data_IF_578275735345
#
_entry.id   IF_578275735345
#
_cell.length_a   1.000
_cell.length_b   1.000
_cell.length_c   1.000
_cell.angle_alpha   90.00
_cell.angle_beta   90.00
_cell.angle_gamma   90.00
#
_symmetry.space_group_name_H-M   'P 1'
#
loop_
_entity.id
_entity.type
_entity.pdbx_description
1 polymer ?
#
# COMPACT_ATOMS: atom_id res chain seq x y z
N UNK A 1 10.75 -19.23 -13.06
CA UNK A 1 10.70 -19.80 -12.11
C UNK A 1 9.13 -20.29 -12.07
N UNK A 2 8.69 -21.04 -11.74
CA UNK A 2 7.01 -21.76 -11.50
C UNK A 2 6.47 -20.06 -10.67
N UNK A 3 5.25 -20.03 -11.03
CA UNK A 3 4.70 -19.13 -9.60
C UNK A 3 3.02 -19.75 -9.18
N UNK A 4 2.95 -19.60 -7.96
CA UNK A 4 1.50 -20.08 -7.14
C UNK A 4 1.07 -18.80 -7.00
N UNK A 5 -0.24 -18.44 -7.80
CA UNK A 5 -0.71 -16.82 -7.51
C UNK A 5 -2.13 -17.22 -8.37
N UNK A 6 -3.15 -16.08 -8.16
CA UNK A 6 -4.16 -16.68 -8.37
C UNK A 6 -5.21 -17.42 -7.54
N UNK A 7 -6.04 -18.42 -7.60
CA UNK A 7 -6.75 -19.53 -7.51
C UNK A 7 -5.53 -20.32 -6.51
N UNK A 8 -6.00 -20.66 -4.94
CA UNK A 8 -5.35 -21.74 -3.99
C UNK A 8 -4.94 -22.91 -4.47
N UNK A 9 -4.08 -23.23 -4.85
CA UNK A 9 -4.04 -25.33 -5.46
C UNK A 9 -3.38 -25.65 -3.92
N UNK A 10 -3.42 -26.28 -3.69
CA UNK A 10 -2.94 -27.16 -2.15
C UNK A 10 -1.92 -28.38 -2.67
N UNK A 11 -1.96 -28.68 -3.70
CA UNK A 11 -0.91 -29.98 -4.20
C UNK A 11 0.01 -28.92 -5.01
N UNK A 12 0.21 -27.64 -5.08
CA UNK A 12 1.17 -26.74 -5.34
C UNK A 12 2.47 -26.57 -4.30
N UNK A 13 3.49 -27.04 -4.57
CA UNK A 13 4.63 -26.98 -3.62
C UNK A 13 5.07 -25.72 -3.36
N UNK A 14 5.22 -25.08 -4.39
CA UNK A 14 5.89 -23.46 -4.73
C UNK A 14 5.01 -22.78 -3.49
N UNK A 15 5.77 -21.73 -3.31
CA UNK A 15 4.92 -20.61 -2.09
C UNK A 15 3.90 -19.74 -2.66
N UNK A 16 3.05 -19.57 -2.16
CA UNK A 16 1.63 -18.78 -2.12
C UNK A 16 1.88 -17.57 -2.70
N UNK A 17 1.75 -17.01 -3.78
CA UNK A 17 2.20 -15.45 -4.11
C UNK A 17 0.58 -14.67 -3.18
N UNK A 18 1.24 -13.69 -2.72
CA UNK A 18 0.03 -13.01 -1.50
C UNK A 18 0.72 -11.51 -1.88
N UNK A 19 -0.16 -10.65 -2.67
CA UNK A 19 0.44 -9.21 -3.08
C UNK A 19 -0.03 -8.67 -1.39
N UNK A 20 0.13 -7.44 -1.19
CA UNK A 20 0.11 -6.66 0.09
C UNK A 20 -1.73 -6.47 0.35
N UNK A 21 -2.23 -6.43 -1.26
CA UNK A 21 -3.92 -6.48 -1.59
C UNK A 21 -4.61 -7.05 -0.74
N UNK A 22 -4.06 -8.09 -0.90
CA UNK A 22 -5.16 -9.51 -0.93
C UNK A 22 -4.52 -9.78 0.81
N UNK A 23 -3.75 -9.47 1.27
CA UNK A 23 -3.30 -9.66 2.87
C UNK A 23 -4.10 -8.54 3.35
N UNK A 24 -4.54 -7.67 2.99
CA UNK A 24 -5.92 -6.12 3.39
C UNK A 24 -6.83 -6.93 3.07
N UNK A 25 -7.18 -7.37 2.21
CA UNK A 25 -8.64 -8.12 1.61
C UNK A 25 -9.02 -9.05 2.81
N UNK A 26 -7.91 -9.72 3.16
CA UNK A 26 -8.43 -10.90 3.94
C UNK A 26 -8.65 -9.85 5.36
N UNK A 27 -7.67 -9.39 6.21
CA UNK A 27 -8.00 -8.68 7.00
C UNK A 27 -9.35 -7.71 6.76
N UNK A 28 -10.27 -7.13 5.92
CA UNK A 28 -10.92 -6.48 5.90
C UNK A 28 -11.98 -7.21 5.90
N UNK A 29 -12.59 -8.52 5.38
CA UNK A 29 -13.68 -9.70 5.11
C UNK A 29 -12.64 -10.88 4.97
N UNK A 30 -12.75 -11.58 5.25
CA UNK A 30 -12.18 -13.33 5.25
C UNK A 30 -13.00 -13.91 3.98
N UNK A 31 -14.04 -14.12 4.44
CA UNK A 31 -15.05 -14.58 3.37
C UNK A 31 -15.06 -13.87 2.22
N UNK A 32 -14.44 -12.93 1.85
CA UNK A 32 -14.33 -12.23 0.67
C UNK A 32 -12.92 -12.21 0.25
N UNK A 33 -11.99 -12.86 1.05
CA UNK A 33 -10.52 -13.62 0.68
C UNK A 33 -10.93 -14.98 0.15
N UNK A 34 -11.46 -15.53 0.93
CA UNK A 34 -11.72 -16.58 0.64
C UNK A 34 -12.75 -17.07 -0.61
N UNK A 35 -13.53 -16.41 -1.00
CA UNK A 35 -13.94 -16.46 -2.60
C UNK A 35 -12.83 -15.95 -3.60
N UNK A 36 -12.62 -15.21 -3.60
CA UNK A 36 -11.29 -14.70 -4.06
C UNK A 36 -10.39 -15.87 -4.79
N UNK A 37 -9.40 -16.17 -3.25
CA UNK A 37 -8.36 -17.11 -3.38
C UNK A 37 -8.38 -18.41 -3.29
N UNK A 38 -9.64 -18.85 -2.81
CA UNK A 38 -9.86 -20.22 -2.82
C UNK A 38 -10.92 -20.69 -3.87
N UNK A 39 -12.04 -19.74 -4.39
CA UNK A 39 -13.21 -20.23 -5.62
C UNK A 39 -12.83 -19.69 -6.52
N UNK A 40 -11.73 -18.79 -6.58
CA UNK A 40 -11.68 -18.14 -7.72
C UNK A 40 -12.67 -17.07 -7.87
N UNK A 41 -13.55 -16.54 -7.05
CA UNK A 41 -14.18 -15.38 -7.50
C UNK A 41 -13.52 -14.04 -6.95
N UNK A 42 -13.15 -13.58 -8.17
CA UNK A 42 -12.99 -11.78 -7.13
C UNK A 42 -13.99 -11.16 -7.08
N UNK A 43 -13.70 -10.24 -6.08
CA UNK A 43 -14.43 -8.92 -5.88
C UNK A 43 -14.44 -8.34 -7.19
N UNK A 44 -15.12 -7.65 -7.72
CA UNK A 44 -15.46 -6.61 -8.93
C UNK A 44 -14.31 -5.66 -8.29
N UNK A 45 -13.67 -4.78 -9.47
CA UNK A 45 -12.87 -4.19 -9.04
C UNK A 45 -13.38 -2.86 -9.56
N UNK A 46 -13.43 -1.79 -9.00
CA UNK A 46 -13.15 -0.71 -9.34
C UNK A 46 -12.18 -0.36 -10.68
N UNK A 47 -12.95 1.03 -11.63
CA UNK A 47 -12.08 1.36 -12.41
C UNK A 47 -10.98 2.39 -12.01
N UNK A 48 -9.33 2.14 -12.58
CA UNK A 48 -8.53 2.69 -11.71
C UNK A 48 -8.39 4.23 -12.01
N UNK A 49 -8.04 5.06 -11.09
CA UNK A 49 -7.94 6.65 -10.65
C UNK A 49 -6.58 7.25 -11.45
N UNK A 50 -7.02 7.31 -12.80
CA UNK A 50 -5.78 7.98 -14.19
C UNK A 50 -5.31 8.91 -12.95
N UNK A 51 -5.61 10.00 -12.76
CA UNK A 51 -5.20 11.15 -12.21
C UNK A 51 -4.65 11.08 -11.06
N UNK A 52 -4.83 10.04 -10.06
CA UNK A 52 -4.19 9.65 -8.86
C UNK A 52 -2.97 8.87 -9.56
N UNK A 53 -2.88 8.05 -10.19
CA UNK A 53 -1.55 7.77 -10.90
C UNK A 53 -0.67 8.71 -11.55
N UNK A 54 -1.09 9.38 -12.19
CA UNK A 54 -0.37 10.55 -12.66
C UNK A 54 0.90 11.42 -11.36
N UNK A 55 -0.13 11.55 -10.36
CA UNK A 55 0.57 11.99 -9.12
C UNK A 55 0.83 11.63 -9.02
N UNK A 56 0.84 10.22 -8.93
CA UNK A 56 2.12 9.61 -8.15
C UNK A 56 3.12 9.05 -8.66
N UNK A 57 3.23 9.04 -9.86
CA UNK A 57 4.41 9.26 -11.11
C UNK A 57 4.99 10.39 -10.69
N UNK A 58 4.52 11.31 -10.82
CA UNK A 58 5.04 12.89 -10.40
C UNK A 58 5.93 12.90 -9.49
N UNK A 59 5.53 12.51 -8.11
CA UNK A 59 6.01 12.48 -6.40
C UNK A 59 7.21 11.53 -7.15
N UNK A 60 7.47 10.15 -7.63
CA UNK A 60 7.97 9.12 -7.65
C UNK A 60 9.74 10.19 -8.84
N UNK A 61 9.06 10.59 -9.85
CA UNK A 61 10.29 11.41 -10.44
C UNK A 61 10.88 12.65 -9.98
N UNK A 62 9.87 13.17 -8.60
CA UNK A 62 10.19 14.30 -7.84
C UNK A 62 11.39 14.33 -6.88
N UNK A 63 11.35 12.89 -6.41
CA UNK A 63 12.21 12.38 -5.01
C UNK A 63 13.39 11.38 -6.29
N UNK A 64 12.87 11.13 -6.85
CA UNK A 64 14.18 10.44 -7.55
C UNK A 64 14.99 11.19 -7.94
N UNK A 65 14.79 12.32 -8.51
CA UNK A 65 15.58 13.57 -8.93
C UNK A 65 17.02 14.04 -7.46
N UNK A 66 16.48 13.68 -6.28
CA UNK A 66 17.18 13.46 -5.11
C UNK A 66 17.72 12.64 -4.54
N UNK A 67 17.10 11.16 -5.24
CA UNK A 67 17.65 10.09 -4.70
C UNK A 67 19.01 9.82 -5.80
N UNK A 68 19.31 10.39 -7.06
CA UNK A 68 20.12 10.48 -7.83
C UNK A 68 21.52 11.41 -7.20
N UNK A 69 21.15 11.86 -6.75
CA UNK A 69 22.31 13.13 -5.71
C UNK A 69 22.56 12.84 -4.47
N UNK A 70 21.47 12.06 -3.62
CA UNK A 70 21.98 11.62 -2.57
C UNK A 70 21.95 12.83 -1.96
N UNK A 71 20.44 13.81 -1.65
CA UNK A 71 20.66 14.75 -1.23
C UNK A 71 19.16 14.97 -0.75
N UNK A 72 18.86 15.76 0.24
CA UNK A 72 17.48 15.54 1.13
C UNK A 72 16.69 16.72 0.12
N UNK A 73 15.54 16.16 -0.18
CA UNK A 73 14.61 16.77 -1.24
C UNK A 73 13.94 18.40 -0.67
N UNK A 74 13.77 19.73 -0.97
CA UNK A 74 13.93 21.21 -0.59
C UNK A 74 12.41 20.66 0.18
N UNK A 75 11.19 20.08 0.04
CA UNK A 75 10.03 19.81 0.65
C UNK A 75 10.85 19.23 2.64
N UNK A 76 11.19 18.53 2.19
CA UNK A 76 12.24 17.73 3.68
C UNK A 76 12.77 18.66 4.40
N UNK A 77 13.85 19.61 3.87
CA UNK A 77 14.28 20.53 4.31
C UNK A 77 13.31 21.92 4.84
N UNK A 78 12.46 22.04 4.50
CA UNK A 78 11.54 22.81 4.68
C UNK A 78 10.68 22.59 5.92
N UNK A 79 10.47 21.40 6.09
CA UNK A 79 10.14 20.56 7.37
C UNK A 79 10.88 20.52 8.05
N UNK A 80 11.98 20.91 8.44
CA UNK A 80 13.32 20.40 9.12
C UNK A 80 13.58 18.96 9.33
N UNK A 81 13.32 18.26 8.47
CA UNK A 81 13.91 17.28 8.51
C UNK A 81 15.05 16.77 7.20
N UNK A 82 15.69 17.56 7.04
CA UNK A 82 16.82 17.35 6.30
C UNK A 82 18.43 16.29 6.30
N UNK A 83 17.94 15.61 7.18
CA UNK A 83 18.53 14.14 7.73
C UNK A 83 17.68 13.25 6.79
N UNK A 84 16.52 13.06 6.36
CA UNK A 84 16.15 12.33 5.69
C UNK A 84 16.20 12.12 4.05
N UNK A 85 16.99 11.04 3.44
CA UNK A 85 17.17 11.44 2.13
C UNK A 85 16.47 10.10 1.20
N UNK A 86 16.16 10.60 0.17
CA UNK A 86 15.48 9.24 -0.51
C UNK A 86 16.59 8.19 -0.89
N UNK A 87 16.28 6.73 -0.32
CA UNK A 87 17.05 5.75 -0.37
C UNK A 87 17.90 5.35 -1.91
N UNK A 88 18.99 5.14 -1.99
CA UNK A 88 19.49 4.87 -2.88
C UNK A 88 19.73 3.10 -2.90
N UNK A 89 19.58 2.20 -3.67
CA UNK A 89 19.92 0.82 -3.59
C UNK A 89 19.16 0.05 -4.55
N UNK A 90 20.33 -0.99 -5.20
CA UNK A 90 20.42 -1.40 -6.53
C UNK A 90 18.83 -2.26 -7.13
N UNK A 91 18.54 -2.73 -6.03
CA UNK A 91 17.12 -3.04 -6.21
C UNK A 91 15.85 -2.23 -5.94
N UNK A 92 16.25 -1.19 -5.88
CA UNK A 92 14.83 0.15 -5.27
C UNK A 92 13.83 -0.11 -6.33
N UNK A 93 14.10 0.20 -7.99
CA UNK A 93 13.39 -0.31 -9.15
C UNK A 93 12.31 -1.84 -9.08
N UNK A 94 13.09 -2.80 -8.94
CA UNK A 94 12.28 -4.16 -8.50
C UNK A 94 11.68 -3.65 -7.47
N UNK A 95 11.19 -3.05 -6.26
CA UNK A 95 10.81 -2.48 -5.11
C UNK A 95 9.10 -2.19 -5.83
N UNK A 96 9.54 -1.47 -6.68
CA UNK A 96 8.46 -0.70 -6.81
C UNK A 96 7.40 -1.57 -7.88
N UNK A 97 7.40 -2.34 -8.32
CA UNK A 97 7.23 -3.31 -9.45
C UNK A 97 5.93 -3.98 -8.96
N UNK A 98 4.10 -3.78 -8.42
CA UNK A 98 3.92 -4.22 -8.11
C UNK A 98 3.27 -5.66 -8.40
N UNK A 99 3.01 -5.56 -10.26
CA UNK A 99 2.37 -6.43 -10.62
C UNK A 99 3.78 -7.73 -10.42
N UNK A 100 4.79 -7.84 -10.36
CA UNK A 100 6.35 -8.72 -10.25
C UNK A 100 6.29 -9.06 -8.97
N UNK A 101 5.03 -8.37 -8.00
CA UNK A 101 5.75 -8.76 -6.47
C UNK A 101 6.35 -8.07 -5.56
N UNK A 102 6.73 -6.82 -6.71
CA UNK A 102 7.78 -5.66 -6.52
C UNK A 102 8.84 -6.30 -4.66
N UNK A 103 8.76 -5.54 -3.64
CA UNK A 103 9.63 -6.13 -2.77
C UNK A 103 8.68 -7.00 -1.90
N UNK A 104 9.64 -7.98 -1.78
CA UNK A 104 8.49 -9.40 -1.14
C UNK A 104 9.52 -10.28 -0.05
N UNK A 105 8.95 -11.18 0.50
CA UNK A 105 9.95 -12.36 0.75
C UNK A 105 8.83 -13.39 1.49
N UNK A 106 9.30 -14.79 1.58
CA UNK A 106 8.86 -15.74 1.49
C UNK A 106 8.81 -16.18 3.30
N UNK A 107 7.29 -16.34 3.95
CA UNK A 107 7.17 -16.47 4.88
C UNK A 107 7.60 -18.30 5.33
N UNK A 108 8.73 -19.08 5.52
CA UNK A 108 8.72 -20.21 5.52
C UNK A 108 7.94 -21.24 6.05
N UNK A 109 7.30 -20.62 7.62
CA UNK A 109 6.32 -21.42 8.46
C UNK A 109 4.86 -21.48 7.61
N UNK A 110 4.84 -20.52 6.72
CA UNK A 110 3.08 -20.58 5.75
C UNK A 110 3.71 -21.30 4.35
N UNK A 111 4.25 -21.29 3.98
CA UNK A 111 4.75 -20.98 2.71
C UNK A 111 4.14 -20.11 1.92
N UNK A 112 4.19 -18.99 2.61
CA UNK A 112 3.80 -17.43 1.89
C UNK A 112 4.68 -17.00 1.15
N UNK A 113 4.74 -16.58 -0.33
CA UNK A 113 5.35 -15.31 -0.68
C UNK A 113 4.45 -14.25 -0.47
N UNK A 114 4.67 -13.52 0.12
CA UNK A 114 4.15 -11.93 0.34
C UNK A 114 4.99 -10.67 -0.07
N UNK A 115 4.32 -9.64 -0.57
CA UNK A 115 4.54 -8.36 -0.59
C UNK A 115 4.02 -7.68 -1.89
N UNK A 116 4.70 -6.36 -2.33
CA UNK A 116 3.78 -5.51 -3.30
C UNK A 116 4.87 -4.45 -3.80
N UNK A 117 4.27 -3.50 -4.59
CA UNK A 117 5.27 -2.31 -4.89
C UNK A 117 4.94 -1.08 -3.82
N UNK A 118 6.29 -0.78 -3.48
CA UNK A 118 6.05 0.32 -2.31
C UNK A 118 6.06 1.63 -3.82
N UNK A 119 6.11 2.82 -2.57
CA UNK A 119 6.08 4.11 -3.35
C UNK A 119 7.68 4.56 -3.03
N UNK A 120 7.90 4.63 -1.84
CA UNK A 120 9.17 4.99 -1.72
C UNK A 120 10.04 4.71 -0.18
N UNK A 121 11.21 4.72 0.00
CA UNK A 121 11.49 4.84 1.21
C UNK A 121 12.99 5.62 1.80
N UNK A 122 13.04 6.00 2.95
CA UNK A 122 14.20 7.40 2.87
C UNK A 122 14.77 6.55 3.56
N UNK A 123 16.39 7.13 3.42
CA UNK A 123 17.28 6.65 4.88
C UNK A 123 17.22 8.04 5.80
N UNK A 124 17.59 7.34 7.18
CA UNK A 124 17.54 8.83 8.01
C UNK A 124 19.63 8.40 8.22
N UNK A 125 20.21 9.71 7.59
CA UNK A 125 21.15 9.92 7.51
C UNK A 125 22.24 10.12 9.16
N UNK A 126 21.08 10.45 10.33
CA UNK A 126 22.03 10.07 11.62
C UNK A 126 21.48 8.92 12.17
N UNK A 127 20.89 7.80 12.06
CA UNK A 127 20.53 6.86 12.57
C UNK A 127 20.87 5.51 11.66
N UNK A 128 21.50 6.08 10.39
CA UNK A 128 20.79 4.95 9.48
C UNK A 128 19.85 3.84 9.05
N UNK A 129 18.69 4.24 9.72
CA UNK A 129 17.65 3.23 9.69
C UNK A 129 16.71 4.22 8.71
N UNK A 130 16.22 3.29 7.77
CA UNK A 130 15.37 3.59 6.94
C UNK A 130 13.95 3.66 7.17
N UNK A 131 12.92 4.35 6.57
CA UNK A 131 11.70 4.81 6.89
C UNK A 131 10.92 4.55 5.36
N UNK A 132 9.76 3.56 5.72
CA UNK A 132 8.91 3.29 4.34
C UNK A 132 7.74 4.67 3.94
N UNK A 133 7.59 4.96 3.15
CA UNK A 133 6.88 6.22 2.54
C UNK A 133 6.02 5.95 1.70
N UNK A 134 4.70 5.98 1.79
CA UNK A 134 3.96 6.32 0.74
C UNK A 134 3.17 7.49 0.32
N UNK A 135 2.77 7.32 -1.17
CA UNK A 135 2.43 8.83 -1.80
C UNK A 135 0.57 8.43 -1.79
N UNK A 136 0.01 9.45 -1.11
CA UNK A 136 -1.46 9.44 -1.67
C UNK A 136 -1.98 10.81 -2.01
N UNK A 137 -2.86 10.48 -2.77
CA UNK A 137 -3.54 11.31 -3.84
C UNK A 137 -5.00 11.06 -3.41
N UNK A 138 -5.97 12.81 -3.30
CA UNK A 138 -7.32 12.92 -2.93
C UNK A 138 -7.41 14.33 -3.84
N UNK A 139 -8.55 14.55 -3.89
CA UNK A 139 -9.19 15.85 -3.68
C UNK A 139 -10.61 16.40 -3.31
N UNK A 140 -10.38 16.49 -1.70
CA UNK A 140 -11.25 16.61 -0.50
C UNK A 140 -12.51 17.64 -1.00
N UNK A 141 -13.58 17.30 -0.75
CA UNK A 141 -15.05 17.94 -0.81
C UNK A 141 -15.20 19.14 0.62
N UNK A 142 -14.04 19.22 1.06
CA UNK A 142 -14.03 20.18 2.38
C UNK A 142 -13.49 20.82 2.26
N UNK A 143 -13.72 22.34 2.09
CA UNK A 143 -12.72 23.36 1.98
C UNK A 143 -11.97 23.29 3.37
N UNK A 144 -10.68 23.71 3.81
CA UNK A 144 -10.26 23.71 5.06
C UNK A 144 -9.90 22.42 5.22
N UNK A 145 -10.09 21.08 4.76
CA UNK A 145 -9.68 19.90 5.18
C UNK A 145 -8.08 19.34 6.04
N UNK A 146 -8.29 19.02 7.42
CA UNK A 146 -7.02 18.75 7.12
C UNK A 146 -7.01 17.33 7.11
N UNK A 147 -6.17 16.84 6.51
CA UNK A 147 -5.68 15.13 6.41
C UNK A 147 -5.07 14.80 7.81
N UNK A 148 -6.15 13.85 8.04
CA UNK A 148 -5.60 12.70 9.29
C UNK A 148 -5.63 10.86 8.94
N UNK A 149 -4.84 10.34 9.59
CA UNK A 149 -4.41 9.03 9.19
C UNK A 149 -5.53 8.14 9.94
N UNK A 150 -6.70 9.03 11.26
CA UNK A 150 -7.14 8.26 11.97
C UNK A 150 -8.27 7.49 11.84
N UNK A 151 -9.09 8.36 10.52
CA UNK A 151 -10.19 7.46 9.78
C UNK A 151 -9.36 6.70 8.29
N UNK A 152 -7.90 6.55 8.44
CA UNK A 152 -7.58 5.69 7.07
C UNK A 152 -6.73 4.62 7.41
N UNK A 153 -7.13 3.53 8.58
CA UNK A 153 -6.39 2.48 8.77
C UNK A 153 -5.43 1.36 7.93
N UNK A 154 -6.53 1.58 6.48
CA UNK A 154 -5.70 1.12 5.39
C UNK A 154 -4.37 1.58 5.00
N UNK A 155 -4.21 2.87 5.36
CA UNK A 155 -2.87 3.31 5.09
C UNK A 155 -1.40 3.16 6.27
N UNK A 156 -1.91 2.63 7.37
CA UNK A 156 -0.87 2.77 8.16
C UNK A 156 -0.73 0.72 7.91
N UNK A 157 -1.60 -0.12 7.71
CA UNK A 157 -1.63 -1.21 7.13
C UNK A 157 -0.35 -1.41 6.41
N UNK A 158 -0.61 -0.83 4.96
CA UNK A 158 0.26 -0.38 4.22
C UNK A 158 1.43 -0.64 4.40
N UNK A 159 2.03 0.54 5.20
CA UNK A 159 2.95 1.11 5.80
C UNK A 159 4.07 -0.25 6.77
N UNK A 160 2.80 -0.56 7.60
CA UNK A 160 3.40 -1.95 8.53
C UNK A 160 3.69 -2.65 7.73
N UNK A 161 2.91 -3.13 6.64
CA UNK A 161 2.94 -4.63 5.88
C UNK A 161 4.76 -4.13 5.35
N UNK A 162 4.89 -2.92 5.00
CA UNK A 162 6.31 -3.29 4.04
C UNK A 162 7.48 -2.68 5.12
N UNK A 163 7.03 -2.44 6.29
CA UNK A 163 8.07 -2.19 7.25
C UNK A 163 8.66 -3.29 8.07
N UNK A 164 7.22 -4.48 7.60
CA UNK A 164 7.45 -6.04 8.34
C UNK A 164 8.83 -6.76 7.06
N UNK A 165 7.85 -6.22 5.84
CA UNK A 165 8.96 -6.88 4.43
C UNK A 165 10.57 -6.82 4.63
N UNK A 166 10.07 -5.35 4.78
CA UNK A 166 11.80 -4.93 4.95
C UNK A 166 12.77 -5.06 5.89
N UNK A 167 12.22 -5.39 6.85
CA UNK A 167 12.33 -5.72 8.15
C UNK A 167 13.20 -7.60 7.90
N UNK A 168 12.41 -8.01 7.40
CA UNK A 168 12.30 -9.82 6.63
C UNK A 168 13.13 -9.70 6.16
N UNK A 169 13.74 -8.95 4.76
CA UNK A 169 15.33 -8.79 4.02
C UNK A 169 16.51 -8.11 5.28
N UNK A 170 16.77 -8.14 6.05
CA UNK A 170 17.28 -7.25 6.81
C UNK A 170 17.82 -6.24 6.49
N UNK A 171 16.57 -5.09 6.28
CA UNK A 171 17.13 -3.10 6.53
C UNK A 171 17.22 -3.03 8.22
N UNK A 172 17.55 -2.35 8.69
CA UNK A 172 17.09 -1.61 10.08
C UNK A 172 15.88 -0.70 9.44
N UNK A 173 14.91 -0.75 10.16
CA UNK A 173 13.59 0.12 9.82
C UNK A 173 13.37 0.81 10.54
N UNK A 174 13.14 1.64 10.55
CA UNK A 174 12.67 2.67 11.77
C UNK A 174 10.96 2.24 11.89
N UNK A 175 10.20 2.29 13.08
CA UNK A 175 8.93 2.59 13.58
C UNK A 175 8.09 3.41 13.06
N UNK A 176 8.46 4.29 12.68
CA UNK A 176 7.98 5.73 12.22
C UNK A 176 8.01 5.42 10.56
N UNK A 177 6.72 5.32 9.93
CA UNK A 177 5.97 5.94 8.74
C UNK A 177 6.23 7.13 8.43
N UNK A 178 5.78 7.12 6.91
CA UNK A 178 5.66 8.55 6.24
C UNK A 178 4.62 8.32 5.26
N UNK A 179 3.81 9.58 5.50
CA UNK A 179 2.63 9.50 4.22
C UNK A 179 2.84 11.05 3.50
N UNK A 180 3.14 10.77 2.19
CA UNK A 180 3.30 12.00 1.89
C UNK A 180 2.17 12.51 0.59
N UNK A 181 0.96 13.37 1.51
CA UNK A 181 0.10 13.67 1.13
C UNK A 181 -0.62 14.60 0.08
N UNK A 182 -1.12 14.85 -1.02
CA UNK A 182 -1.32 15.42 -1.94
C UNK A 182 -2.47 15.29 -2.28
N UNK A 183 -3.10 16.92 -2.11
CA UNK A 183 -4.69 17.33 -1.85
C UNK A 183 -5.22 18.23 -3.01
N UNK A 184 -5.74 17.76 -4.19
CA UNK A 184 -5.96 18.85 -5.42
C UNK A 184 -6.69 19.55 -5.11
N UNK A 185 -6.98 21.06 -4.72
CA UNK A 185 -7.75 21.87 -4.15
C UNK A 185 -8.44 22.48 -5.65
N UNK A 186 -10.15 22.21 -5.09
CA UNK A 186 -11.27 22.37 -5.85
C UNK A 186 -11.46 23.88 -5.52
N UNK A 187 -11.12 24.42 -4.80
CA UNK A 187 -11.27 25.63 -3.23
C UNK A 187 -11.11 26.93 -3.99
N UNK A 188 -10.06 26.92 -4.92
CA UNK A 188 -9.19 27.87 -5.52
C UNK A 188 -9.80 28.97 -6.32
N UNK A 189 -9.64 30.24 -5.76
CA UNK A 189 -10.90 31.15 -6.83
C UNK A 189 -10.29 31.10 -8.49
N UNK A 190 -9.06 30.73 -8.60
CA UNK A 190 -8.72 30.61 -9.82
C UNK A 190 -9.44 29.79 -10.35
N UNK A 191 -9.76 29.64 -11.79
CA UNK A 191 -10.01 28.69 -12.83
C UNK A 191 -8.82 27.67 -13.33
N UNK A 192 -9.19 26.63 -13.92
CA UNK A 192 -8.43 25.61 -14.66
C UNK A 192 -7.57 26.24 -15.66
N UNK A 193 -8.43 26.69 -16.66
CA UNK A 193 -8.03 26.74 -17.66
C UNK A 193 -7.12 27.42 -17.84
N UNK A 194 -5.98 27.58 -18.64
CA UNK A 194 -4.96 28.92 -19.80
C UNK A 194 -5.85 28.75 -20.91
N UNK A 195 -4.85 29.06 -22.28
CA UNK A 195 -4.96 29.39 -23.26
C UNK A 195 -5.01 27.91 -23.92
N UNK A 196 -3.95 27.22 -23.57
CA UNK A 196 -3.42 26.42 -24.20
C UNK A 196 -2.97 24.31 -23.37
N UNK A 197 -3.39 24.92 -21.97
CA UNK A 197 -2.97 24.32 -20.72
C UNK A 197 -3.58 24.44 -19.79
N UNK A 198 -3.64 23.58 -18.87
CA UNK A 198 -4.72 23.00 -17.43
C UNK A 198 -3.63 22.97 -16.28
N UNK A 199 -3.68 23.92 -15.28
CA UNK A 199 -3.15 24.16 -13.73
C UNK A 199 -4.10 23.51 -13.17
N UNK A 200 -3.78 22.52 -12.05
CA UNK A 200 -4.16 22.24 -10.99
C UNK A 200 -3.18 22.33 -9.62
N UNK A 201 -3.53 22.97 -8.57
CA UNK A 201 -2.80 23.19 -7.29
C UNK A 201 -3.30 22.07 -6.45
N UNK A 202 -2.12 21.70 -5.84
CA UNK A 202 -2.34 20.68 -4.71
C UNK A 202 -1.74 21.04 -3.29
N UNK A 203 -2.24 21.27 -2.31
CA UNK A 203 -2.20 20.85 -1.23
C UNK A 203 -1.26 20.04 -0.85
N UNK A 204 0.42 19.92 -0.02
CA UNK A 204 1.28 19.14 0.19
C UNK A 204 0.95 19.29 1.69
N UNK A 205 1.25 17.40 2.69
CA UNK A 205 0.63 17.48 3.74
C UNK A 205 2.10 16.07 3.92
N UNK A 206 2.49 16.54 5.04
CA UNK A 206 3.35 14.75 5.38
C UNK A 206 3.43 15.07 6.96
N UNK A 207 2.41 13.25 6.63
CA UNK A 207 1.81 12.68 8.14
C UNK A 207 2.87 11.85 8.56
N UNK A 208 3.68 11.98 9.65
CA UNK A 208 3.82 10.53 10.12
C UNK A 208 3.24 9.80 11.56
N UNK A 209 3.60 8.60 11.51
CA UNK A 209 3.05 7.67 12.77
C UNK A 209 3.64 6.70 12.99
N UNK A 210 4.13 6.28 14.13
CA UNK A 210 4.60 5.09 14.69
C UNK A 210 3.63 3.62 14.22
N UNK A 211 4.10 2.51 13.41
CA UNK A 211 3.98 1.91 12.77
C UNK A 211 3.54 0.39 14.02
N UNK A 212 3.15 -0.43 14.35
CA UNK A 212 3.00 -2.03 14.54
C UNK A 212 3.15 -2.71 13.60
N UNK A 213 4.29 -3.88 13.62
CA UNK A 213 3.94 -4.93 12.59
C UNK A 213 3.90 -6.09 13.13
N UNK A 214 3.43 -6.29 14.33
CA UNK A 214 3.25 -7.56 15.00
C UNK A 214 1.60 -8.24 14.44
N UNK A 215 0.65 -7.68 14.02
CA UNK A 215 -0.22 -8.24 13.71
C UNK A 215 0.08 -8.87 12.28
N UNK A 216 1.33 -9.08 11.80
CA UNK A 216 1.69 -9.45 10.39
C UNK A 216 1.63 -10.79 10.29
N UNK A 217 2.07 -11.72 10.90
CA UNK A 217 2.81 -13.04 11.33
C UNK A 217 1.42 -13.75 11.77
N UNK A 218 0.67 -13.23 13.19
CA UNK A 218 -0.21 -14.06 13.20
C UNK A 218 -1.41 -13.90 12.02
N UNK A 219 -1.86 -13.20 11.25
CA UNK A 219 -2.49 -13.05 9.69
C UNK A 219 -2.07 -13.80 8.92
N UNK A 220 -0.35 -13.57 8.68
CA UNK A 220 -0.30 -15.24 7.86
C UNK A 220 -0.39 -16.40 8.48
N UNK A 221 -0.65 -16.69 9.27
CA UNK A 221 -0.93 -18.06 10.01
C UNK A 221 -2.26 -18.28 9.60
N UNK A 222 -3.02 -17.23 10.21
CA UNK A 222 -4.76 -17.66 9.67
C UNK A 222 -5.10 -17.48 8.56
N UNK A 223 -4.36 -17.09 7.75
CA UNK A 223 -4.39 -17.08 5.93
C UNK A 223 -4.11 -18.88 5.47
N UNK A 224 -3.05 -19.36 6.23
CA UNK A 224 -2.25 -20.47 5.98
C UNK A 224 -3.58 -21.46 6.63
N UNK A 225 -4.13 -21.52 7.59
CA UNK A 225 -5.36 -22.12 8.17
C UNK A 225 -6.32 -21.78 6.90
N UNK A 226 -6.91 -21.40 6.98
CA UNK A 226 -7.80 -21.07 5.90
C UNK A 226 -7.19 -21.56 4.60
N UNK A 227 -6.42 -21.51 3.96
CA UNK A 227 -6.20 -21.77 2.61
C UNK A 227 -6.31 -23.60 2.96
N UNK A 228 -5.61 -24.04 3.83
CA UNK A 228 -5.42 -25.73 4.41
C UNK A 228 -6.94 -26.15 4.39
N UNK A 229 -7.55 -25.79 5.46
CA UNK A 229 -9.08 -25.78 6.05
C UNK A 229 -10.03 -25.87 4.67
N UNK A 230 -9.99 -24.76 4.01
CA UNK A 230 -11.32 -24.25 3.09
C UNK A 230 -12.41 -24.30 3.55
N UNK A 231 -12.70 -23.94 4.70
CA UNK A 231 -13.60 -23.42 5.32
C UNK A 231 -14.53 -22.00 4.70
N UNK A 232 -15.19 -22.25 4.56
CA UNK A 232 -16.03 -20.74 4.40
C UNK A 232 -16.28 -20.10 5.59
N UNK A 233 -15.87 -18.47 5.68
CA UNK A 233 -16.28 -18.30 6.67
C UNK A 233 -17.43 -16.88 7.14
N UNK A 234 -18.38 -16.60 7.52
CA UNK A 234 -18.88 -15.78 7.71
C UNK A 234 -18.58 -14.53 7.36
N UNK A 235 -19.39 -13.11 6.15
CA UNK A 235 -19.16 -11.92 6.32
C UNK A 235 -19.59 -11.24 7.56
N UNK A 236 -18.31 -10.21 7.74
CA UNK A 236 -18.19 -9.29 9.09
C UNK A 236 -19.49 -8.44 8.70
N UNK A 237 -20.58 -8.08 9.87
CA UNK A 237 -21.62 -6.72 9.37
C UNK A 237 -21.06 -6.38 8.59
N UNK A 238 -20.05 -5.27 8.43
CA UNK A 238 -19.60 -4.33 7.76
C UNK A 238 -19.43 -4.42 5.96
N UNK A 239 -19.05 -5.61 5.70
CA UNK A 239 -18.62 -5.95 4.50
C UNK A 239 -20.10 -5.82 3.16
N UNK A 240 -19.56 -4.69 2.50
CA UNK A 240 -21.27 -4.54 1.83
C UNK A 240 -21.08 -5.32 0.32
N UNK A 241 -20.04 -6.32 0.19
CA UNK A 241 -19.98 -7.49 -0.44
C UNK A 241 -20.92 -8.56 -0.43
N UNK A 242 -20.73 -8.91 1.45
CA UNK A 242 -21.53 -10.17 1.73
C UNK A 242 -22.73 -9.72 1.93
N UNK A 243 -23.46 -8.13 2.26
CA UNK A 243 -24.66 -7.84 2.12
C UNK A 243 -25.30 -7.71 0.77
N UNK A 244 -24.44 -7.39 -0.26
CA UNK A 244 -25.10 -7.44 -1.41
C UNK A 244 -25.29 -8.97 -1.81
N UNK A 245 -24.68 -9.97 -2.01
CA UNK A 245 -25.15 -11.05 -1.77
C UNK A 245 -26.06 -12.13 -1.54
N UNK A 246 -26.17 -11.61 0.14
CA UNK A 246 -27.36 -11.85 0.63
C UNK A 246 -28.53 -11.54 -0.15
N UNK A 247 -28.79 -10.02 -0.26
CA UNK A 247 -29.80 -9.38 -0.93
C UNK A 247 -29.96 -10.28 -2.05
N UNK A 248 -29.51 -10.28 -3.11
CA UNK A 248 -29.12 -10.84 -4.19
C UNK A 248 -29.57 -12.36 -3.87
N UNK A 249 -29.34 -13.06 -3.17
CA UNK A 249 -29.66 -14.68 -3.05
C UNK A 249 -31.22 -14.82 -3.13
N UNK A 250 -31.69 -13.38 -1.96
CA UNK A 250 -33.07 -13.21 -1.95
C UNK A 250 -34.19 -12.61 -3.20
N UNK A 251 -33.87 -12.81 -4.48
CA UNK A 251 -34.69 -12.45 -5.43
C UNK A 251 -34.53 -13.12 -6.67
N UNK A 252 -33.91 -14.90 -6.35
CA UNK A 252 -34.24 -15.83 -7.27
C UNK A 252 -35.37 -16.57 -6.36
#
# INVERSE_FOLDING_TARGET
>A
MARHRGTYKPENPVPYELGRSRIQGFVDCQACFYLDRVKGIPIPSLYGWPLNSATDVLLKKDFDAYRQRQEPHPFLLKKGLGHLIPLQHEDFQRWTMALQLGLNTVHEQTNLKVGGGLDDVWLNTKTDQIHVVDYKSTSSGKEGNVISLDNRPYIKIQIEFYQWVLKQNGFDVSPTGYVLYVDGDRFTPDGMLGEDDATMRFKVSLLDFEGNTDWIEPVLFEIREMLDTQIYPEHPPGCLHGQYLEKASKVR
#
